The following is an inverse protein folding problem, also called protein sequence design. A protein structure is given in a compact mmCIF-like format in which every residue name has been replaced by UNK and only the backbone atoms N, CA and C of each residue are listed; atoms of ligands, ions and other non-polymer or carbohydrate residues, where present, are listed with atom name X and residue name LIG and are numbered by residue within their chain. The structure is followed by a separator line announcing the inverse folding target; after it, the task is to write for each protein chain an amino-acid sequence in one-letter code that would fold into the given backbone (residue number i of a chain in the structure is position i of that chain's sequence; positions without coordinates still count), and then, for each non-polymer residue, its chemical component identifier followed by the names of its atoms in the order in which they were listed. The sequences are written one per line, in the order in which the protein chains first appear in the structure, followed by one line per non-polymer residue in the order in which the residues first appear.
data_IF_588709165644
#
_entry.id   IF_588709165644
#
_cell.length_a   1.000
_cell.length_b   1.000
_cell.length_c   1.000
_cell.angle_alpha   90.00
_cell.angle_beta   90.00
_cell.angle_gamma   90.00
#
_symmetry.space_group_name_H-M   'P 1'
#
loop_
_entity.id
_entity.type
_entity.pdbx_description
1 polymer ?
#
# COMPACT_ATOMS: atom_id res chain seq x y z
N UNK A 1 -12.77 -0.79 24.33
CA UNK A 1 -11.48 0.56 23.54
C UNK A 1 -10.00 -0.12 24.46
N UNK A 2 -8.78 0.82 23.74
CA UNK A 2 -8.05 0.51 24.62
C UNK A 2 -6.88 1.62 25.14
N UNK A 3 -6.47 1.88 25.52
CA UNK A 3 -5.25 3.36 25.66
C UNK A 3 -3.75 2.28 25.97
N UNK A 4 -3.12 2.70 25.38
CA UNK A 4 -1.50 2.65 26.57
C UNK A 4 -1.51 3.69 27.80
N UNK A 5 -1.25 3.17 28.59
CA UNK A 5 -0.84 3.93 30.43
C UNK A 5 -2.37 4.05 30.79
N UNK A 6 -3.28 4.59 30.14
CA UNK A 6 -4.89 4.93 30.22
C UNK A 6 -5.60 6.03 29.35
N UNK A 7 -7.22 6.30 29.43
CA UNK A 7 -7.93 6.83 28.96
C UNK A 7 -7.24 8.34 29.81
N UNK A 8 -7.22 9.59 28.86
CA UNK A 8 -7.31 10.95 29.90
C UNK A 8 -8.76 11.11 30.99
N UNK A 9 -10.01 10.72 30.54
CA UNK A 9 -11.16 10.78 31.57
C UNK A 9 -11.25 9.90 32.23
N UNK A 10 -10.73 8.42 31.86
CA UNK A 10 -10.73 7.13 32.31
C UNK A 10 -9.57 6.49 32.93
N UNK A 11 -9.33 6.22 34.45
CA UNK A 11 -7.74 5.89 34.86
C UNK A 11 -8.06 3.79 34.82
N UNK A 12 -8.09 3.79 33.74
CA UNK A 12 -8.41 2.18 32.67
C UNK A 12 -7.56 2.22 31.59
N UNK A 13 -6.77 0.95 31.65
CA UNK A 13 -5.82 1.00 29.79
C UNK A 13 -6.67 0.48 28.95
N UNK A 14 -7.80 -0.43 29.96
CA UNK A 14 -8.78 -1.65 28.74
C UNK A 14 -10.29 -0.91 29.12
N UNK A 15 -11.44 -0.58 28.87
CA UNK A 15 -12.35 -0.36 28.58
C UNK A 15 -13.63 -1.10 27.73
N UNK A 16 -14.94 -1.66 28.83
CA UNK A 16 -16.01 -2.18 27.59
C UNK A 16 -16.57 -0.55 27.27
N UNK A 17 -16.94 -0.73 26.32
CA UNK A 17 -18.03 0.39 25.84
C UNK A 17 -19.22 0.54 24.67
N UNK A 18 -20.31 0.99 25.06
CA UNK A 18 -21.38 0.64 24.60
C UNK A 18 -21.73 1.69 23.87
N UNK A 19 -22.01 1.77 22.97
CA UNK A 19 -22.56 2.63 21.76
C UNK A 19 -24.61 2.93 22.15
N UNK A 20 -24.72 4.11 22.92
CA UNK A 20 -26.20 4.41 23.25
C UNK A 20 -27.29 5.24 21.96
N UNK A 21 -26.39 6.01 21.47
CA UNK A 21 -26.59 6.71 20.68
C UNK A 21 -26.18 7.85 19.99
N UNK A 22 -26.05 8.12 18.65
CA UNK A 22 -25.16 9.49 18.02
C UNK A 22 -23.43 9.05 18.56
N UNK A 23 -23.20 10.27 19.40
CA UNK A 23 -21.83 10.49 20.47
C UNK A 23 -21.70 10.01 21.53
N UNK A 24 -22.72 9.58 21.86
CA UNK A 24 -22.82 9.10 23.71
C UNK A 24 -22.98 7.44 24.10
N UNK A 25 -21.75 6.63 24.66
CA UNK A 25 -21.31 5.59 25.16
C UNK A 25 -21.59 5.66 26.83
N UNK A 26 -22.06 4.14 26.68
CA UNK A 26 -22.17 3.95 28.45
C UNK A 26 -20.69 3.02 28.57
N UNK A 27 -20.28 3.20 29.88
CA UNK A 27 -18.70 2.69 30.80
C UNK A 27 -19.48 2.65 31.75
N UNK A 28 -19.49 1.14 32.31
CA UNK A 28 -19.81 0.97 34.03
C UNK A 28 -21.24 1.71 34.30
N UNK A 29 -21.83 1.82 33.42
CA UNK A 29 -23.31 2.88 34.12
C UNK A 29 -23.36 3.93 34.06
N UNK A 30 -22.35 4.63 33.48
CA UNK A 30 -21.97 6.29 33.15
C UNK A 30 -21.65 6.51 31.87
N UNK A 31 -22.11 7.42 31.69
CA UNK A 31 -22.57 8.45 30.29
C UNK A 31 -21.32 8.78 29.82
N UNK A 32 -20.60 8.88 28.66
CA UNK A 32 -19.47 9.86 28.22
C UNK A 32 -19.49 10.02 26.53
N UNK A 33 -18.77 11.09 26.40
CA UNK A 33 -18.70 11.07 24.90
C UNK A 33 -17.65 10.75 24.16
N UNK A 34 -17.66 10.09 23.31
CA UNK A 34 -17.00 9.83 22.23
C UNK A 34 -15.43 10.36 22.66
N UNK A 35 -15.69 11.52 22.43
CA UNK A 35 -14.10 12.60 22.33
C UNK A 35 -13.35 12.04 23.91
N UNK A 36 -14.29 11.54 24.74
CA UNK A 36 -13.49 11.34 26.00
C UNK A 36 -13.08 9.94 26.22
N UNK A 37 -12.90 9.33 24.87
CA UNK A 37 -11.65 8.05 24.99
C UNK A 37 -10.61 8.89 24.05
N UNK A 38 -9.63 9.07 24.59
CA UNK A 38 -8.50 9.73 24.61
C UNK A 38 -7.24 9.31 25.10
N UNK A 39 -6.97 8.70 24.56
CA UNK A 39 -5.58 8.09 25.30
C UNK A 39 -4.25 9.38 25.68
N UNK A 40 -3.40 9.02 26.99
CA UNK A 40 -2.56 9.79 26.85
C UNK A 40 -1.43 9.48 26.64
N UNK A 41 -1.31 8.83 25.64
CA UNK A 41 -0.10 8.31 24.62
C UNK A 41 -0.51 8.10 23.68
N UNK A 42 -0.05 8.12 22.25
CA UNK A 42 -0.24 7.12 21.12
C UNK A 42 -0.22 5.87 21.03
N UNK A 43 -1.34 4.72 21.10
CA UNK A 43 -1.07 3.42 21.00
C UNK A 43 0.12 3.53 19.95
N UNK A 44 1.23 2.39 20.45
CA UNK A 44 2.74 1.88 20.17
C UNK A 44 1.56 0.58 19.13
N UNK A 45 2.42 0.45 17.43
CA UNK A 45 1.87 -0.47 16.83
C UNK A 45 3.55 -1.11 16.54
N UNK A 46 3.12 -2.37 16.47
CA UNK A 46 4.34 -3.52 15.87
C UNK A 46 3.94 -4.32 14.54
N UNK A 47 4.83 -4.87 13.99
CA UNK A 47 4.83 -5.65 13.10
C UNK A 47 5.28 -6.97 13.35
N UNK A 48 5.08 -8.33 13.31
CA UNK A 48 4.67 -8.94 13.93
C UNK A 48 4.98 -10.55 13.02
N UNK A 49 5.85 -11.38 12.55
CA UNK A 49 5.90 -12.44 11.29
C UNK A 49 5.55 -13.02 12.38
N UNK A 50 4.04 -13.97 11.69
CA UNK A 50 2.71 -15.08 11.84
C UNK A 50 3.53 -16.31 11.77
N UNK A 51 4.89 -17.05 11.40
CA UNK A 51 5.28 -18.19 11.46
C UNK A 51 4.56 -18.76 9.74
N UNK A 52 3.47 -18.33 9.27
CA UNK A 52 3.06 -18.80 7.91
C UNK A 52 4.21 -17.92 7.23
N UNK A 53 3.94 -18.53 5.77
CA UNK A 53 5.05 -18.19 4.03
C UNK A 53 3.62 -17.81 3.49
N UNK A 54 3.97 -17.03 2.24
CA UNK A 54 3.18 -16.82 1.69
C UNK A 54 4.27 -16.16 0.42
N UNK A 55 3.90 -16.52 -1.26
CA UNK A 55 4.75 -16.58 -2.21
C UNK A 55 5.87 -15.85 -2.30
N UNK A 56 6.90 -17.00 -1.59
CA UNK A 56 8.32 -16.77 -1.70
C UNK A 56 9.06 -15.74 -0.18
N UNK A 57 8.03 -15.61 0.46
CA UNK A 57 8.09 -14.81 2.12
C UNK A 57 7.28 -14.92 2.77
N UNK A 58 7.55 -14.22 4.03
CA UNK A 58 6.91 -14.14 5.00
C UNK A 58 5.13 -13.53 5.45
N UNK A 59 4.71 -14.08 6.15
CA UNK A 59 3.42 -13.14 6.24
C UNK A 59 3.45 -12.50 7.73
N UNK A 60 3.39 -11.41 7.37
CA UNK A 60 3.64 -10.89 8.96
C UNK A 60 2.06 -9.51 9.02
N UNK A 61 1.72 -9.88 10.36
CA UNK A 61 0.48 -9.53 11.06
C UNK A 61 1.31 -8.17 11.67
N UNK A 62 0.30 -6.80 11.09
CA UNK A 62 0.94 -5.68 11.38
C UNK A 62 -1.01 -4.75 12.16
N UNK A 63 -0.18 -4.27 13.47
CA UNK A 63 -1.50 -3.62 14.60
C UNK A 63 -1.22 -3.54 16.08
N UNK A 64 -1.62 -3.67 16.87
CA UNK A 64 -1.51 -3.08 18.29
C UNK A 64 -1.59 -4.72 19.11
N UNK A 65 -0.56 -4.74 19.78
CA UNK A 65 -0.45 -5.86 21.16
C UNK A 65 -1.23 -4.85 22.41
N UNK A 66 -2.35 -5.30 22.75
CA UNK A 66 -2.90 -5.10 23.74
C UNK A 66 -2.69 -6.41 25.18
N UNK A 67 -2.17 -7.35 24.79
CA UNK A 67 -2.07 -8.45 25.48
C UNK A 67 -0.96 -9.65 24.79
N UNK A 68 -0.86 -10.49 25.26
CA UNK A 68 0.08 -11.62 24.87
C UNK A 68 -0.70 -12.51 24.26
N UNK A 69 -2.44 -12.38 24.55
CA UNK A 69 -3.35 -12.69 24.00
C UNK A 69 -4.06 -11.96 23.10
N UNK A 70 -4.34 -10.62 22.75
CA UNK A 70 -4.95 -9.87 22.11
C UNK A 70 -4.02 -9.32 20.88
N UNK A 71 -3.98 -9.28 19.94
CA UNK A 71 -3.76 -8.11 18.90
C UNK A 71 -4.49 -8.37 18.08
N UNK A 72 -4.53 -6.16 17.47
CA UNK A 72 -5.83 -5.63 16.95
C UNK A 72 -4.91 -5.59 16.13
N UNK A 73 -4.96 -6.53 14.83
CA UNK A 73 -4.46 -6.52 13.33
C UNK A 73 -5.50 -5.41 12.59
N UNK A 74 -4.49 -4.48 11.67
CA UNK A 74 -5.00 -3.58 10.76
C UNK A 74 -4.76 -4.01 9.44
N UNK A 75 -3.53 -5.14 9.27
CA UNK A 75 -3.33 -4.93 8.07
C UNK A 75 -2.37 -6.36 8.04
N UNK A 76 -2.34 -7.17 7.08
CA UNK A 76 -1.10 -8.52 6.53
C UNK A 76 -0.26 -8.14 5.77
N UNK A 77 0.97 -8.39 5.58
CA UNK A 77 1.94 -7.94 5.02
C UNK A 77 2.59 -9.43 4.22
N UNK A 78 2.58 -9.69 2.86
CA UNK A 78 3.48 -10.60 2.27
C UNK A 78 5.13 -10.29 2.46
N UNK A 79 5.67 -10.40 2.79
CA UNK A 79 7.20 -9.91 1.86
C UNK A 79 8.34 -10.99 1.97
N UNK A 80 9.07 -10.54 0.95
CA UNK A 80 10.21 -11.41 0.75
C UNK A 80 11.73 -10.83 1.20
N UNK A 81 11.96 -11.36 2.40
CA UNK A 81 13.04 -10.90 2.77
C UNK A 81 14.57 -10.97 2.13
N UNK A 82 14.23 -11.92 1.01
CA UNK A 82 15.44 -11.84 0.35
C UNK A 82 15.83 -11.00 -0.82
N UNK A 83 14.40 -10.37 -1.35
CA UNK A 83 14.66 -10.01 -2.41
C UNK A 83 14.18 -7.93 -1.62
N UNK A 84 14.03 -8.04 -0.33
CA UNK A 84 13.65 -6.60 0.59
C UNK A 84 12.12 -6.00 -0.04
N UNK A 85 11.07 -7.00 -0.67
CA UNK A 85 9.83 -6.51 -1.41
C UNK A 85 8.21 -7.13 -0.88
N UNK A 86 7.70 -6.43 -1.20
CA UNK A 86 6.72 -6.23 -0.33
C UNK A 86 5.48 -6.76 -0.91
N UNK A 87 5.34 -8.38 -1.52
CA UNK A 87 4.33 -9.19 -2.68
C UNK A 87 3.13 -8.47 -2.55
N UNK A 88 2.44 -8.09 -1.66
CA UNK A 88 1.24 -7.81 -1.28
C UNK A 88 0.91 -7.31 0.02
N UNK A 89 0.12 -6.45 0.15
CA UNK A 89 -0.86 -6.24 1.45
C UNK A 89 -2.06 -6.30 1.45
N UNK A 90 -2.83 -6.77 2.67
CA UNK A 90 -4.33 -7.14 2.95
C UNK A 90 -4.70 -6.18 4.05
N UNK A 91 -5.51 -5.53 3.35
CA UNK A 91 -6.66 -5.00 4.70
C UNK A 91 -8.21 -4.57 4.08
N UNK A 92 -8.73 -4.54 5.41
CA UNK A 92 -10.55 -4.61 4.64
C UNK A 92 -10.78 -2.89 4.72
N UNK A 93 -11.22 -2.11 3.82
CA UNK A 93 -12.22 -1.20 3.50
C UNK A 93 -13.52 -0.88 4.03
N UNK A 94 -13.69 -0.66 4.65
CA UNK A 94 -15.44 -0.38 5.29
C UNK A 94 -15.83 1.29 4.65
N UNK A 95 -17.15 1.44 4.81
CA UNK A 95 -17.87 2.46 4.90
C UNK A 95 -17.53 3.95 5.61
N UNK A 96 -16.85 3.36 6.28
CA UNK A 96 -16.26 4.22 7.77
C UNK A 96 -15.07 5.31 6.63
N UNK A 97 -14.27 4.76 6.13
CA UNK A 97 -12.76 4.29 5.20
C UNK A 97 -13.06 6.03 5.15
N UNK A 98 -14.16 6.40 4.10
CA UNK A 98 -14.37 7.76 3.76
C UNK A 98 -14.06 9.33 4.80
N UNK A 99 -14.58 9.00 6.21
CA UNK A 99 -14.51 9.56 7.10
C UNK A 99 -12.77 9.49 7.80
N UNK A 100 -12.25 8.82 7.46
CA UNK A 100 -10.96 9.39 8.05
C UNK A 100 -10.50 10.32 8.72
N UNK A 101 -9.69 10.61 9.96
CA UNK A 101 -9.35 11.48 10.51
C UNK A 101 -8.60 12.05 9.67
N UNK A 102 -8.71 13.42 9.81
CA UNK A 102 -7.57 14.37 8.95
C UNK A 102 -6.33 15.14 9.76
N UNK A 103 -5.22 15.76 9.15
CA UNK A 103 -4.19 16.41 10.16
C UNK A 103 -3.97 16.02 11.23
N UNK A 104 -3.73 14.10 11.00
CA UNK A 104 -2.53 13.13 12.03
C UNK A 104 -1.47 13.62 11.43
N UNK A 105 -0.31 13.72 12.08
CA UNK A 105 1.24 14.09 11.65
C UNK A 105 1.72 12.95 10.96
N UNK A 106 2.35 13.31 10.15
CA UNK A 106 3.02 12.03 9.46
C UNK A 106 4.45 11.79 10.40
N UNK A 107 4.64 10.22 10.48
CA UNK A 107 5.53 10.21 10.80
C UNK A 107 6.79 9.38 10.39
N UNK A 108 7.87 9.30 10.07
CA UNK A 108 8.78 8.83 10.14
C UNK A 108 8.58 6.99 9.37
N UNK A 109 8.55 6.81 7.90
CA UNK A 109 8.51 5.14 7.71
C UNK A 109 9.69 4.28 8.46
N UNK A 110 9.14 3.43 9.15
CA UNK A 110 10.24 2.67 10.09
C UNK A 110 10.47 1.42 9.39
N UNK A 111 11.63 0.68 9.33
CA UNK A 111 12.26 -0.63 8.52
C UNK A 111 11.95 -1.47 9.67
N UNK A 112 11.79 -1.53 10.70
CA UNK A 112 11.54 -2.33 11.51
C UNK A 112 13.47 -3.57 11.40
N UNK A 113 13.27 -5.28 11.63
CA UNK A 113 14.09 -5.78 11.46
C UNK A 113 14.23 -6.18 9.77
N UNK A 114 13.62 -5.97 9.23
CA UNK A 114 13.19 -6.72 7.43
C UNK A 114 14.05 -6.24 6.62
N UNK A 115 15.07 -5.64 7.01
CA UNK A 115 16.10 -5.06 5.85
C UNK A 115 17.30 -5.22 6.52
N UNK A 116 17.97 -6.07 7.00
CA UNK A 116 19.39 -6.29 7.36
C UNK A 116 19.79 -5.53 8.33
N UNK A 117 19.31 -4.09 9.40
CA UNK A 117 19.93 -3.23 9.45
C UNK A 117 19.89 -1.66 8.89
N UNK A 118 19.45 -1.58 7.37
CA UNK A 118 19.99 -0.97 6.30
C UNK A 118 18.89 0.27 6.91
N UNK A 119 19.37 1.50 6.20
CA UNK A 119 18.75 2.76 6.46
C UNK A 119 18.05 2.90 5.20
N UNK A 120 16.83 2.26 5.56
CA UNK A 120 15.66 2.25 4.29
C UNK A 120 16.21 3.62 4.19
N UNK A 121 15.05 4.54 4.61
CA UNK A 121 14.96 5.81 4.73
C UNK A 121 15.80 6.66 3.72
N UNK A 122 17.41 6.79 3.77
CA UNK A 122 18.02 7.09 3.33
C UNK A 122 18.31 6.61 1.59
N UNK A 123 17.89 5.72 1.70
CA UNK A 123 17.82 4.43 0.49
C UNK A 123 16.60 5.46 -0.77
N UNK A 124 15.50 5.76 -0.43
CA UNK A 124 14.47 6.93 -0.87
C UNK A 124 14.83 7.97 -0.82
N UNK A 125 15.28 8.87 -0.70
CA UNK A 125 16.14 10.30 -0.85
C UNK A 125 16.30 10.07 -2.53
N UNK A 126 16.12 11.59 -3.21
CA UNK A 126 16.48 12.01 -4.01
C UNK A 126 17.39 11.78 -4.60
N UNK A 127 18.87 12.06 -4.00
CA UNK A 127 20.31 12.30 -3.78
C UNK A 127 20.41 10.94 -4.20
N UNK A 128 20.34 9.76 -2.65
CA UNK A 128 20.33 8.51 -3.24
C UNK A 128 19.85 7.47 -4.39
N UNK A 129 18.69 7.69 -4.48
CA UNK A 129 18.00 6.74 -5.33
C UNK A 129 18.82 7.25 -6.77
N UNK A 130 19.33 8.41 -7.33
CA UNK A 130 19.62 9.00 -8.03
C UNK A 130 20.88 8.43 -8.52
N UNK A 131 21.40 8.46 -7.31
CA UNK A 131 22.91 8.08 -7.59
C UNK A 131 22.88 6.65 -7.73
N UNK A 132 22.16 6.05 -7.09
CA UNK A 132 22.55 4.73 -7.52
C UNK A 132 22.04 4.07 -8.70
N UNK A 133 20.60 4.27 -9.15
CA UNK A 133 19.86 4.24 -10.33
C UNK A 133 20.84 5.04 -11.65
N UNK A 134 21.87 5.96 -11.03
CA UNK A 134 22.51 6.65 -12.48
C UNK A 134 23.63 5.48 -13.02
N UNK A 135 24.26 5.17 -11.31
CA UNK A 135 25.54 4.34 -11.48
C UNK A 135 25.18 2.87 -12.25
N UNK A 136 23.69 2.43 -12.17
CA UNK A 136 23.14 1.09 -12.95
C UNK A 136 23.09 0.82 -14.41
N UNK A 137 23.03 2.60 -14.80
CA UNK A 137 22.23 2.85 -16.21
C UNK A 137 23.41 3.67 -16.87
N UNK A 138 24.77 3.91 -16.06
CA UNK A 138 25.83 4.25 -16.90
C UNK A 138 26.20 5.70 -16.87
N UNK A 139 25.82 6.33 -15.39
CA UNK A 139 26.25 7.64 -14.81
C UNK A 139 25.54 8.78 -15.49
N UNK A 140 25.51 9.29 -16.42
CA UNK A 140 24.81 10.55 -16.75
C UNK A 140 23.72 10.45 -17.82
N UNK A 141 24.14 9.19 -18.18
CA UNK A 141 22.40 8.98 -19.18
C UNK A 141 21.27 8.53 -18.11
N UNK A 142 21.36 7.70 -17.08
CA UNK A 142 20.56 7.60 -16.01
C UNK A 142 19.93 8.97 -15.47
N UNK A 143 21.02 9.71 -15.15
CA UNK A 143 20.56 10.86 -14.17
C UNK A 143 19.82 11.51 -15.07
N UNK A 144 19.68 11.26 -16.47
CA UNK A 144 18.24 12.34 -17.27
C UNK A 144 16.84 12.06 -16.98
N UNK A 145 16.84 10.61 -16.30
CA UNK A 145 15.55 9.98 -16.02
C UNK A 145 14.64 10.80 -14.91
N UNK A 146 15.71 11.51 -14.03
CA UNK A 146 14.94 12.10 -12.73
C UNK A 146 15.25 13.73 -13.00
N UNK A 147 13.64 14.02 -12.71
CA UNK A 147 13.78 15.77 -13.06
C UNK A 147 12.48 15.88 -11.42
N UNK A 148 13.95 16.60 -10.77
CA UNK A 148 13.35 16.81 -9.14
C UNK A 148 12.07 17.84 -9.28
N UNK A 149 12.15 18.65 -9.90
CA UNK A 149 11.31 20.05 -10.07
C UNK A 149 9.72 19.61 -10.66
N UNK A 150 9.79 18.51 -11.38
CA UNK A 150 8.78 17.54 -12.08
C UNK A 150 8.21 16.70 -11.06
N UNK A 151 8.65 16.17 -10.05
CA UNK A 151 8.19 15.12 -9.47
C UNK A 151 8.85 13.88 -10.05
N UNK A 152 9.91 14.17 -10.97
CA UNK A 152 10.47 12.52 -11.36
C UNK A 152 11.60 12.38 -10.32
N UNK A 153 10.82 11.07 -9.22
CA UNK A 153 11.92 10.69 -8.64
C UNK A 153 10.91 9.20 -7.96
N UNK A 154 11.10 8.58 -7.05
CA UNK A 154 10.83 7.13 -6.68
C UNK A 154 10.13 7.86 -5.39
N UNK A 155 9.01 7.51 -4.73
CA UNK A 155 8.77 8.04 -3.17
C UNK A 155 8.05 6.50 -2.68
N UNK A 156 7.92 6.68 -1.59
CA UNK A 156 7.84 5.44 -0.53
C UNK A 156 6.21 5.03 -1.29
N UNK A 157 5.87 4.12 -2.11
CA UNK A 157 4.15 4.43 -2.45
C UNK A 157 3.58 3.18 -1.16
N UNK A 158 2.46 3.31 -0.81
CA UNK A 158 1.77 3.23 -0.25
C UNK A 158 1.29 1.70 -0.37
N UNK A 159 0.66 0.54 0.14
CA UNK A 159 0.63 -0.64 -0.12
C UNK A 159 -1.02 -0.27 0.66
N UNK A 160 -1.29 -0.30 1.57
CA UNK A 160 -2.06 0.33 2.42
C UNK A 160 -1.74 1.50 2.38
N UNK A 161 -3.00 2.51 2.13
CA UNK A 161 -3.04 3.73 2.18
C UNK A 161 -3.02 4.02 3.26
N UNK A 162 -2.72 5.45 3.87
CA UNK A 162 -2.79 6.13 4.92
C UNK A 162 -4.36 6.34 5.04
N UNK A 163 -5.23 6.95 4.00
CA UNK A 163 -6.28 7.38 4.16
C UNK A 163 -7.65 6.13 3.89
N UNK A 164 -7.03 4.89 4.21
CA UNK A 164 -8.19 3.77 3.90
C UNK A 164 -8.43 3.82 5.76
N UNK A 165 -7.31 3.87 6.55
CA UNK A 165 -7.55 3.35 7.82
C UNK A 165 -8.49 4.97 8.78
N UNK A 166 -9.38 4.87 9.31
CA UNK A 166 -10.46 5.49 9.83
C UNK A 166 -9.52 6.32 11.15
N UNK A 167 -8.91 5.65 11.98
CA UNK A 167 -8.59 6.55 13.16
C UNK A 167 -6.94 6.52 13.10
N UNK A 168 -6.16 7.60 13.45
CA UNK A 168 -4.99 8.17 13.04
C UNK A 168 -4.11 7.06 13.89
N UNK A 169 -4.33 6.40 15.03
CA UNK A 169 -3.99 5.45 15.49
C UNK A 169 -3.28 4.14 14.48
N UNK A 170 -4.28 4.24 13.69
CA UNK A 170 -4.15 2.83 12.52
C UNK A 170 -3.47 3.32 11.29
N UNK A 171 -3.84 4.89 10.82
CA UNK A 171 -3.02 5.58 9.99
C UNK A 171 -1.29 5.33 10.17
N UNK A 172 -0.95 5.89 11.71
CA UNK A 172 0.62 5.37 12.07
C UNK A 172 0.78 4.07 11.51
N UNK A 173 -0.18 3.15 11.85
CA UNK A 173 0.68 1.91 11.72
C UNK A 173 0.83 1.62 10.07
N UNK A 174 0.68 2.38 9.21
CA UNK A 174 1.23 2.43 7.76
C UNK A 174 2.42 2.30 7.04
N UNK A 175 2.74 3.48 7.97
CA UNK A 175 4.22 3.56 7.89
C UNK A 175 5.40 3.18 8.35
N UNK A 176 4.93 1.79 7.76
CA UNK A 176 6.16 0.76 7.49
C UNK A 176 6.79 0.91 6.33
N UNK A 177 8.18 0.44 6.22
CA UNK A 177 8.56 0.10 5.19
C UNK A 177 8.29 -1.01 3.92
N UNK A 178 7.73 -2.54 5.27
CA UNK A 178 7.16 -3.33 4.40
C UNK A 178 5.67 -3.42 3.80
N UNK A 179 4.87 -1.85 4.16
CA UNK A 179 4.27 -1.79 3.40
C UNK A 179 4.20 -0.51 2.84
N UNK A 180 5.62 -0.38 2.22
CA UNK A 180 5.67 0.09 0.73
C UNK A 180 6.83 -0.41 -0.10
N UNK A 181 6.20 0.26 -1.53
CA UNK A 181 7.43 -0.09 -2.86
C UNK A 181 7.85 1.39 -3.39
N UNK A 182 9.21 1.00 -3.92
CA UNK A 182 9.36 2.28 -4.86
C UNK A 182 7.99 2.99 -5.96
N UNK A 183 8.06 3.74 -5.73
CA UNK A 183 7.15 4.48 -6.78
C UNK A 183 7.06 5.76 -7.17
N UNK A 184 7.18 6.13 -8.64
CA UNK A 184 7.01 7.42 -9.56
C UNK A 184 6.16 7.99 -9.06
N UNK A 185 6.68 9.42 -8.18
CA UNK A 185 5.94 10.49 -7.81
C UNK A 185 4.83 10.98 -8.30
N UNK A 186 5.13 11.33 -9.83
CA UNK A 186 4.13 11.37 -10.26
C UNK A 186 2.98 10.22 -10.73
N UNK A 187 3.27 9.16 -10.99
CA UNK A 187 2.21 8.19 -10.47
C UNK A 187 1.67 7.82 -9.29
N UNK A 188 2.40 7.81 -8.02
CA UNK A 188 2.04 7.86 -6.66
C UNK A 188 1.07 8.78 -6.62
N UNK A 189 1.21 10.00 -6.54
CA UNK A 189 0.23 11.22 -6.81
C UNK A 189 -0.69 11.49 -7.80
N UNK A 190 -0.69 10.97 -8.90
CA UNK A 190 -1.33 11.12 -10.46
C UNK A 190 -2.50 9.63 -10.17
N UNK A 191 -2.37 8.88 -10.83
CA UNK A 191 -3.62 8.25 -11.24
C UNK A 191 -3.63 7.16 -10.18
N UNK A 192 -2.92 6.77 -9.07
CA UNK A 192 -3.07 5.60 -8.20
C UNK A 192 -3.40 6.30 -6.90
N UNK A 193 -3.33 7.34 -6.69
CA UNK A 193 -3.91 8.19 -5.70
C UNK A 193 -6.00 7.96 -5.87
N UNK A 194 -5.81 8.55 -7.44
CA UNK A 194 -7.45 8.73 -7.92
C UNK A 194 -8.01 7.22 -7.52
N UNK A 195 -7.29 6.26 -8.11
CA UNK A 195 -7.89 4.17 -7.54
C UNK A 195 -7.88 4.50 -6.33
N UNK A 196 -7.23 5.08 -5.37
CA UNK A 196 -7.29 4.78 -3.85
C UNK A 196 -8.48 5.62 -3.01
N UNK A 197 -8.76 7.22 -3.52
CA UNK A 197 -10.05 7.75 -3.51
C UNK A 197 -10.81 7.54 -3.90
N UNK A 198 -11.01 6.89 -5.23
CA UNK A 198 -12.23 6.92 -5.88
C UNK A 198 -12.78 5.47 -5.62
N UNK A 199 -12.19 4.31 -5.24
CA UNK A 199 -12.47 3.13 -4.05
C UNK A 199 -12.87 3.30 -3.06
N UNK A 200 -12.41 4.16 -2.31
CA UNK A 200 -13.11 4.89 -0.98
C UNK A 200 -14.27 5.05 -0.55
N UNK A 201 -14.22 6.21 -1.64
CA UNK A 201 -15.38 6.57 -1.90
C UNK A 201 -16.81 5.86 -2.59
N UNK A 202 -16.76 5.10 -3.07
CA UNK A 202 -17.48 4.36 -4.04
C UNK A 202 -17.57 3.08 -2.75
N UNK A 203 -17.24 2.51 -1.83
CA UNK A 203 -17.04 1.25 -1.26
C UNK A 203 -18.10 2.52 -0.16
N UNK A 204 -17.74 3.37 0.37
CA UNK A 204 -18.70 4.49 0.86
C UNK A 204 -20.33 4.70 1.03
N UNK A 205 -19.90 5.21 -0.23
CA UNK A 205 -21.59 5.31 -0.43
C UNK A 205 -22.34 4.14 -1.01
N UNK A 206 -21.53 2.97 -1.45
CA UNK A 206 -22.37 2.05 -1.36
C UNK A 206 -22.87 0.99 -0.01
N UNK A 207 -22.10 1.41 0.86
CA UNK A 207 -22.09 0.88 2.27
C UNK A 207 -21.58 -0.48 2.18
N UNK A 208 -20.73 -0.96 1.26
CA UNK A 208 -20.39 -2.08 1.70
C UNK A 208 -18.54 -2.03 2.37
N UNK A 209 -18.31 -3.41 2.63
CA UNK A 209 -17.01 -4.11 3.35
C UNK A 209 -16.26 -4.57 2.02
N UNK A 210 -15.18 -4.37 1.69
CA UNK A 210 -14.26 -5.13 0.47
C UNK A 210 -12.97 -5.46 1.40
N UNK A 211 -12.43 -6.39 0.84
CA UNK A 211 -11.05 -6.82 1.11
C UNK A 211 -10.18 -6.02 -0.21
N UNK A 212 -9.40 -5.38 0.57
CA UNK A 212 -8.37 -5.19 -0.58
C UNK A 212 -6.82 -6.06 -0.47
N UNK A 213 -5.90 -6.31 -1.56
CA UNK A 213 -4.59 -6.74 -1.71
C UNK A 213 -4.37 -5.88 -2.84
N UNK A 214 -3.13 -5.00 -2.06
CA UNK A 214 -2.63 -4.15 -2.58
C UNK A 214 -0.79 -4.90 -2.65
N UNK A 215 -0.41 -4.56 -3.98
CA UNK A 215 0.99 -5.31 -4.42
C UNK A 215 1.58 -4.37 -6.04
N UNK A 216 2.53 -5.36 -5.80
CA UNK A 216 3.46 -5.33 -7.08
C UNK A 216 3.67 -6.36 -7.51
N UNK A 217 4.08 -6.31 -8.89
CA UNK A 217 4.75 -7.13 -9.75
C UNK A 217 5.57 -7.25 -11.01
N UNK A 218 6.72 -7.93 -10.95
CA UNK A 218 7.67 -7.49 -12.02
C UNK A 218 8.72 -6.33 -11.51
N UNK A 219 10.23 -6.28 -11.86
CA UNK A 219 10.90 -5.13 -11.82
C UNK A 219 11.18 -3.84 -12.99
N UNK A 220 11.03 -2.74 -13.14
CA UNK A 220 11.25 -1.71 -14.33
C UNK A 220 12.07 -1.67 -14.82
N UNK A 221 12.12 -1.19 -15.72
CA UNK A 221 13.74 -1.59 -16.27
C UNK A 221 14.00 0.26 -17.10
N UNK A 222 15.14 0.24 -17.45
CA UNK A 222 15.09 1.70 -18.27
C UNK A 222 16.82 1.42 -19.33
N UNK A 223 16.82 2.12 -20.68
CA UNK A 223 17.84 1.76 -21.06
C UNK A 223 18.98 2.11 -20.79
N UNK A 224 20.25 1.41 -20.33
CA UNK A 224 21.85 1.91 -19.80
C UNK A 224 22.28 2.85 -21.52
N UNK A 225 23.33 3.48 -21.35
CA UNK A 225 24.12 3.68 -22.17
C UNK A 225 24.13 2.84 -22.86
N UNK A 226 24.05 1.75 -23.27
CA UNK A 226 24.29 1.04 -24.39
C UNK A 226 23.05 0.66 -25.33
N UNK A 227 21.72 1.21 -24.72
CA UNK A 227 20.70 0.69 -24.72
C UNK A 227 19.54 -0.66 -24.55
N UNK A 228 20.69 -1.05 -23.67
CA UNK A 228 20.42 -2.14 -22.76
C UNK A 228 19.01 -2.22 -22.38
N UNK A 229 17.99 -2.56 -21.47
CA UNK A 229 17.03 -2.18 -20.61
C UNK A 229 17.79 -3.21 -19.07
N UNK A 230 17.84 -2.25 -18.25
CA UNK A 230 18.33 -2.53 -17.50
C UNK A 230 17.55 -2.89 -16.14
N UNK A 231 16.95 -3.59 -15.21
CA UNK A 231 16.31 -3.38 -14.15
C UNK A 231 16.83 -2.85 -13.16
N UNK A 232 16.01 -1.83 -12.10
CA UNK A 232 16.08 -0.71 -11.28
C UNK A 232 15.55 -1.77 -9.88
N UNK A 233 17.01 -0.53 -9.00
CA UNK A 233 16.33 -1.66 -7.54
C UNK A 233 17.28 -0.05 -6.60
N UNK A 234 16.71 0.04 -5.16
CA UNK A 234 17.17 1.20 -4.04
C UNK A 234 18.55 0.42 -3.99
N UNK A 235 18.90 -1.19 -3.36
CA UNK A 235 20.13 -1.01 -3.11
C UNK A 235 20.54 -2.40 -3.94
N UNK A 236 21.85 -2.58 -3.77
CA UNK A 236 22.21 -4.24 -3.64
C UNK A 236 23.27 -5.24 -2.52
N UNK A 237 23.44 -6.05 -2.88
CA UNK A 237 24.10 -6.94 -1.95
C UNK A 237 25.31 -6.90 -2.10
N UNK A 238 26.01 -7.82 -1.34
CA UNK A 238 27.90 -7.72 -1.38
C UNK A 238 27.88 -8.95 -2.90
N UNK A 239 27.04 -9.56 -3.26
CA UNK A 239 26.83 -10.39 -4.49
C UNK A 239 26.36 -9.85 -5.26
N UNK A 240 25.89 -8.52 -5.38
CA UNK A 240 25.52 -7.30 -6.62
C UNK A 240 23.98 -7.85 -6.98
N UNK A 241 22.90 -8.58 -6.19
CA UNK A 241 22.06 -8.67 -6.60
C UNK A 241 20.96 -7.56 -6.18
N UNK A 242 20.29 -7.55 -6.78
CA UNK A 242 19.23 -6.43 -6.03
C UNK A 242 18.20 -6.17 -5.66
N UNK A 243 18.35 -5.65 -4.57
CA UNK A 243 17.17 -5.29 -3.31
C UNK A 243 16.23 -4.32 -3.37
N UNK A 244 15.24 -4.25 -3.31
CA UNK A 244 13.96 -3.54 -2.84
C UNK A 244 13.77 -2.68 -4.76
N UNK A 245 13.18 -3.75 -5.58
CA UNK A 245 13.35 -3.54 -6.44
C UNK A 245 12.45 -2.25 -6.98
N UNK A 246 12.61 -1.75 -7.77
CA UNK A 246 11.25 -0.90 -8.55
C UNK A 246 10.49 -1.61 -9.23
N UNK A 247 9.02 -1.47 -8.64
CA UNK A 247 8.17 -2.61 -9.41
C UNK A 247 7.73 -1.86 -11.01
N UNK A 248 7.36 -3.06 -11.98
CA UNK A 248 7.08 -2.91 -13.07
C UNK A 248 5.36 -2.15 -13.00
N UNK A 249 4.55 -2.79 -12.03
CA UNK A 249 3.18 -2.59 -11.54
C UNK A 249 3.37 -2.52 -10.60
N UNK A 250 1.69 -1.84 -9.81
CA UNK A 250 1.43 -1.80 -8.57
C UNK A 250 -0.08 -2.06 -8.95
N UNK A 251 -0.79 -3.51 -8.18
CA UNK A 251 -2.18 -3.49 -8.77
C UNK A 251 -3.16 -3.75 -7.23
N UNK A 252 -4.39 -3.63 -7.39
CA UNK A 252 -5.10 -3.67 -5.95
C UNK A 252 -6.30 -4.52 -6.63
N UNK A 253 -6.33 -5.78 -5.90
CA UNK A 253 -7.15 -6.86 -6.34
C UNK A 253 -8.50 -6.17 -5.00
N UNK A 254 -9.80 -6.48 -5.27
CA UNK A 254 -10.83 -5.50 -4.35
C UNK A 254 -12.07 -6.92 -4.53
N UNK A 255 -12.50 -7.43 -3.63
CA UNK A 255 -13.20 -8.33 -3.40
C UNK A 255 -14.25 -7.95 -2.08
N UNK A 256 -15.68 -7.37 -2.93
CA UNK A 256 -17.03 -7.39 -1.66
C UNK A 256 -17.16 -9.37 -1.37
N UNK A 257 -17.13 -9.56 -0.11
CA UNK A 257 -16.93 -10.76 0.57
C UNK A 257 -18.29 -11.15 0.26
N UNK A 258 -18.78 -10.85 0.40
CA UNK A 258 -20.53 -11.48 0.55
C UNK A 258 -21.12 -12.20 -0.42
N UNK A 259 -20.87 -10.72 -1.86
CA UNK A 259 -21.27 -11.13 -3.59
C UNK A 259 -20.17 -11.81 -4.05
N UNK A 260 -19.01 -12.10 -3.73
CA UNK A 260 -17.31 -12.64 -4.31
C UNK A 260 -17.78 -11.88 -5.49
N UNK A 261 -18.63 -10.53 -6.13
CA UNK A 261 -17.35 -9.73 -7.02
C UNK A 261 -16.79 -9.12 -6.78
N UNK A 262 -15.30 -9.08 -7.63
CA UNK A 262 -14.44 -8.52 -7.59
C UNK A 262 -13.53 -7.69 -9.10
N UNK A 263 -12.81 -6.80 -8.58
CA UNK A 263 -11.91 -5.76 -10.00
C UNK A 263 -10.65 -5.86 -8.94
N UNK A 264 -9.62 -6.10 -9.88
CA UNK A 264 -8.51 -5.16 -10.35
C UNK A 264 -7.86 -4.28 -11.04
N UNK A 265 -7.48 -3.24 -10.04
CA UNK A 265 -6.70 -2.10 -10.46
C UNK A 265 -5.28 -1.99 -10.88
N UNK A 266 -4.75 -1.69 -12.41
CA UNK A 266 -3.64 -1.82 -12.27
C UNK A 266 -3.30 -0.55 -12.28
N UNK A 267 -2.00 0.03 -12.54
CA UNK A 267 -0.84 0.88 -12.70
C UNK A 267 0.63 0.51 -12.88
N UNK A 268 1.02 0.58 -14.61
CA UNK A 268 2.08 0.81 -14.55
C UNK A 268 3.00 1.73 -13.86
N UNK A 269 4.15 1.44 -13.25
CA UNK A 269 5.06 2.24 -12.76
C UNK A 269 6.37 2.46 -13.15
N UNK A 270 6.45 3.34 -14.18
CA UNK A 270 7.36 3.99 -15.33
C UNK A 270 6.72 5.00 -15.99
N UNK A 271 7.14 6.23 -15.68
CA UNK A 271 6.62 7.48 -16.87
C UNK A 271 7.33 7.56 -18.04
N UNK A 272 8.53 6.60 -18.02
CA UNK A 272 9.64 7.01 -19.00
C UNK A 272 8.97 5.90 -20.43
N UNK A 273 7.95 4.99 -20.28
CA UNK A 273 7.60 4.18 -21.72
C UNK A 273 6.94 4.46 -22.58
N UNK A 274 6.74 3.88 -23.65
CA UNK A 274 5.77 4.41 -24.69
C UNK A 274 4.88 3.60 -24.65
N UNK A 275 3.30 3.84 -25.50
CA UNK A 275 2.67 3.09 -25.79
C UNK A 275 2.97 1.38 -25.81
N UNK A 276 4.03 1.76 -27.16
CA UNK A 276 4.11 0.22 -27.76
C UNK A 276 4.78 -0.58 -26.85
N UNK A 277 5.40 -0.31 -25.85
CA UNK A 277 6.24 -0.63 -24.84
C UNK A 277 4.88 -1.35 -23.85
N UNK A 278 4.81 -0.46 -23.07
CA UNK A 278 3.37 -0.85 -22.36
C UNK A 278 2.40 -1.90 -22.68
N UNK A 279 2.24 -1.77 -24.13
CA UNK A 279 1.45 -2.90 -24.77
C UNK A 279 1.72 -4.33 -24.77
N UNK A 280 3.08 -4.41 -25.25
CA UNK A 280 3.85 -5.18 -25.10
C UNK A 280 3.92 -5.82 -23.80
N UNK A 281 4.39 -5.62 -23.02
CA UNK A 281 5.30 -6.18 -22.25
C UNK A 281 4.27 -5.57 -20.55
N UNK A 282 3.29 -4.94 -20.45
CA UNK A 282 2.62 -4.49 -19.25
C UNK A 282 0.74 -4.60 -19.26
N UNK A 283 0.56 -5.34 -19.80
CA UNK A 283 -0.57 -5.42 -19.91
C UNK A 283 -0.50 -7.30 -19.87
N UNK A 284 -1.28 -7.11 -18.61
CA UNK A 284 -1.62 -8.38 -17.86
C UNK A 284 -3.18 -9.16 -17.95
N UNK A 285 -4.38 -8.10 -18.55
CA UNK A 285 -5.67 -9.05 -18.92
C UNK A 285 -6.01 -8.19 -19.84
N UNK A 286 -7.09 -8.26 -20.70
CA UNK A 286 -8.23 -7.68 -21.35
C UNK A 286 -8.77 -6.35 -20.42
N UNK A 287 -8.76 -5.53 -20.57
CA UNK A 287 -8.88 -3.82 -20.07
C UNK A 287 -10.31 -3.61 -20.12
N UNK A 288 -11.05 -3.88 -18.79
CA UNK A 288 -12.44 -3.45 -18.09
C UNK A 288 -12.72 -1.96 -17.71
N UNK A 289 -11.78 -0.98 -17.73
CA UNK A 289 -11.65 0.32 -17.17
C UNK A 289 -12.52 1.07 -17.70
N UNK A 290 -12.94 0.71 -18.86
CA UNK A 290 -14.01 1.70 -19.59
C UNK A 290 -15.39 1.54 -18.53
N UNK A 291 -15.70 0.32 -17.93
CA UNK A 291 -16.33 -0.03 -16.78
C UNK A 291 -16.51 0.41 -15.64
N UNK A 292 -15.81 0.89 -15.05
CA UNK A 292 -15.43 1.77 -14.14
C UNK A 292 -15.55 3.41 -14.23
N UNK A 293 -16.77 3.49 -13.55
CA UNK A 293 -16.96 4.96 -13.32
C UNK A 293 -17.05 5.57 -12.21
N UNK A 294 -16.23 5.00 -11.21
CA UNK A 294 -15.86 5.57 -9.92
C UNK A 294 -14.31 5.71 -9.24
N UNK A 295 -13.63 5.96 -10.30
CA UNK A 295 -12.77 6.52 -10.57
C UNK A 295 -12.06 7.33 -11.59
N UNK A 296 -11.61 8.84 -10.82
CA UNK A 296 -11.15 9.86 -11.82
C UNK A 296 -10.01 9.88 -12.31
N UNK A 297 -9.51 8.99 -13.16
CA UNK A 297 -8.30 8.72 -13.47
C UNK A 297 -8.10 9.39 -15.13
N UNK A 298 -6.70 9.58 -15.24
CA UNK A 298 -6.86 9.85 -17.37
C UNK A 298 -5.73 8.54 -17.05
N UNK A 299 -6.62 7.73 -17.64
CA UNK A 299 -6.37 5.97 -17.54
C UNK A 299 -4.88 6.39 -18.24
N UNK A 300 -5.04 6.72 -19.53
CA UNK A 300 -3.83 6.59 -20.54
C UNK A 300 -2.89 7.86 -20.65
N UNK A 301 -2.83 8.41 -19.75
CA UNK A 301 -1.56 9.47 -19.20
C UNK A 301 -0.33 8.71 -18.98
N UNK A 302 0.58 8.49 -19.06
CA UNK A 302 1.63 7.67 -18.85
C UNK A 302 2.36 8.34 -17.79
N UNK A 303 2.80 9.59 -17.78
CA UNK A 303 3.52 10.48 -17.26
C UNK A 303 3.04 10.54 -15.47
N UNK A 304 1.54 10.16 -15.36
CA UNK A 304 0.58 9.81 -14.25
C UNK A 304 0.46 8.74 -14.04
N UNK A 305 0.98 7.42 -14.50
CA UNK A 305 0.96 6.20 -14.27
C UNK A 305 -0.27 5.63 -15.09
N UNK A 306 -0.23 4.80 -16.49
CA UNK A 306 -1.17 4.15 -17.50
C UNK A 306 -1.64 3.38 -16.54
N UNK A 307 -3.24 3.68 -16.81
CA UNK A 307 -3.95 2.61 -15.60
C UNK A 307 -4.83 1.46 -16.35
N UNK A 308 -5.07 0.68 -15.86
CA UNK A 308 -6.38 -0.28 -16.48
C UNK A 308 -6.93 -0.79 -15.49
N UNK A 309 -7.80 -1.69 -15.78
CA UNK A 309 -8.76 -2.45 -14.86
C UNK A 309 -9.11 -3.99 -15.51
N UNK A 310 -8.58 -5.08 -14.45
CA UNK A 310 -9.18 -6.44 -14.94
C UNK A 310 -10.09 -7.19 -14.38
N UNK A 311 -10.27 -8.36 -14.62
CA UNK A 311 -11.47 -9.02 -13.99
C UNK A 311 -9.83 -10.37 -13.37
N UNK A 312 -10.82 -10.32 -11.95
CA UNK A 312 -9.77 -10.66 -11.01
C UNK A 312 -9.42 -12.31 -11.46
N UNK A 313 -9.90 -12.94 -12.18
CA UNK A 313 -9.77 -14.43 -12.36
C UNK A 313 -8.63 -14.17 -13.56
N UNK A 314 -8.81 -13.38 -14.29
CA UNK A 314 -7.59 -13.38 -15.66
C UNK A 314 -6.33 -13.19 -14.67
N UNK A 315 -7.06 -11.78 -14.04
CA UNK A 315 -4.91 -11.52 -13.31
C UNK A 315 -4.30 -12.29 -13.06
N UNK A 316 -5.30 -12.87 -12.07
CA UNK A 316 -4.59 -14.18 -11.34
C UNK A 316 -3.67 -15.52 -12.20
N UNK A 317 -4.34 -15.36 -13.03
CA UNK A 317 -3.18 -16.38 -14.01
C UNK A 317 -1.79 -15.74 -14.62
N UNK A 318 -1.60 -14.74 -15.07
CA UNK A 318 -0.61 -13.80 -15.37
C UNK A 318 0.02 -13.12 -14.41
N UNK A 319 -0.30 -13.18 -12.88
CA UNK A 319 0.53 -12.66 -11.47
C UNK A 319 0.00 -13.55 -10.37
N UNK A 320 1.24 -14.62 -10.19
CA UNK A 320 0.77 -15.84 -9.45
C UNK A 320 1.43 -15.37 -8.06
N UNK A 321 1.69 -14.62 -7.37
CA UNK A 321 2.09 -13.92 -6.51
C UNK A 321 0.69 -13.62 -5.48
N UNK A 322 -0.35 -13.51 -5.60
CA UNK A 322 -1.58 -13.47 -4.57
C UNK A 322 -1.99 -14.74 -4.11
N UNK A 323 -2.25 -14.95 -3.05
CA UNK A 323 -3.32 -16.70 -2.26
C UNK A 323 -4.53 -16.64 -3.29
N UNK A 324 -5.16 -17.39 -2.99
CA UNK A 324 -6.59 -18.24 -3.79
C UNK A 324 -7.24 -17.08 -3.34
N UNK A 325 -7.87 -16.24 -4.44
CA UNK A 325 -8.69 -15.81 -3.91
C UNK A 325 -10.40 -15.97 -4.93
N UNK A 326 -11.67 -15.48 -4.08
CA UNK A 326 -12.75 -16.05 -4.89
C UNK A 326 -13.56 -14.82 -5.05
N UNK A 327 -13.45 -14.45 -6.33
CA UNK A 327 -14.36 -13.62 -6.78
C UNK A 327 -15.04 -13.88 -7.97
N UNK A 328 -15.96 -15.59 -7.42
CA UNK A 328 -17.02 -15.93 -8.51
C UNK A 328 -18.21 -15.47 -8.59
N UNK A 329 -18.29 -14.22 -8.09
CA UNK A 329 -19.15 -13.41 -8.30
C UNK A 329 -19.18 -12.39 -9.47
N UNK A 330 -18.39 -12.61 -9.99
CA UNK A 330 -18.03 -11.59 -11.12
C UNK A 330 -17.89 -9.73 -10.96
N UNK A 331 -17.84 -9.02 -11.96
CA UNK A 331 -16.80 -8.10 -11.64
C UNK A 331 -17.86 -6.91 -10.82
N UNK A 332 -16.82 -6.20 -10.05
CA UNK A 332 -16.91 -5.17 -9.23
C UNK A 332 -17.23 -3.79 -9.68
N UNK A 333 -18.28 -2.97 -9.98
CA UNK A 333 -18.66 -2.26 -10.76
C UNK A 333 -20.05 -1.11 -9.97
#
# INVERSE_FOLDING_TARGET
MWCPKQFKSIASELINVTCIGGSVFMVESKLYNFSDFTCNSWPSFTAQRTGETCNDGVLIRVGFEISSKHFVEQMRVCFDEKQEVTRYVHHSLGPASNYFQTGIDRIPFQPGDFFDGKNVDNLYTQVKQQETISNALGGDVGSKFFNISKNIYLARGHMAAKADFVFGTQQRATFLFINAAPQWQVFNAGNWARVEDGLRMWVSKHRINVDCYTGVYGVTSLPDQNGYETSLYLAYDSNNNGLIPVPKIYFRVVIEPSTKRGIVFIGVNNPHLTIEQITKDYIFCDDVSDKVTYVNWKKDDITLGYSYACRVSEFLKNVPILPSLDASGGLLI
#
